data_IF_625472809113
#
_entry.id   IF_625472809113
#
_cell.length_a   1.000
_cell.length_b   1.000
_cell.length_c   1.000
_cell.angle_alpha   90.00
_cell.angle_beta   90.00
_cell.angle_gamma   90.00
#
_symmetry.space_group_name_H-M   'P 1'
#
loop_
_entity.id
_entity.type
_entity.pdbx_description
1 polymer ?
#
# COMPACT_ATOMS: atom_id res chain seq x y z
N UNK A 1 -9.16 -14.91 -14.08
CA UNK A 1 -9.54 -13.85 -13.78
C UNK A 1 -9.98 -12.68 -14.56
N UNK A 2 -11.08 -11.86 -14.77
CA UNK A 2 -10.77 -10.98 -15.41
C UNK A 2 -9.32 -9.56 -15.43
N UNK A 3 -9.41 -9.59 -16.50
CA UNK A 3 -7.99 -8.52 -16.37
C UNK A 3 -8.23 -6.76 -16.91
N UNK A 4 -9.68 -6.72 -16.85
CA UNK A 4 -9.82 -5.66 -17.11
C UNK A 4 -9.73 -4.57 -15.95
N UNK A 5 -9.43 -3.33 -16.11
CA UNK A 5 -9.59 -2.48 -14.91
C UNK A 5 -10.73 -1.15 -15.38
N UNK A 6 -11.86 -1.43 -14.46
CA UNK A 6 -12.93 -0.23 -14.64
C UNK A 6 -12.20 0.72 -13.75
N UNK A 7 -12.61 2.51 -14.43
CA UNK A 7 -12.46 3.40 -14.01
C UNK A 7 -13.86 4.26 -13.68
N UNK A 8 -14.30 4.96 -12.82
CA UNK A 8 -15.18 5.95 -12.65
C UNK A 8 -15.01 7.19 -11.81
N UNK A 9 -15.42 8.35 -12.75
CA UNK A 9 -14.92 9.77 -12.16
C UNK A 9 -15.61 10.22 -10.83
N UNK A 10 -14.92 10.81 -10.19
CA UNK A 10 -15.15 11.04 -8.86
C UNK A 10 -14.29 12.38 -7.94
N UNK A 11 -14.61 13.52 -8.37
CA UNK A 11 -14.06 14.54 -8.32
C UNK A 11 -13.60 14.82 -6.89
N UNK A 12 -14.75 14.66 -5.96
CA UNK A 12 -14.60 14.68 -4.55
C UNK A 12 -14.91 13.49 -3.87
N UNK A 13 -15.06 13.95 -2.50
CA UNK A 13 -15.19 12.89 -1.91
C UNK A 13 -16.67 12.75 -0.94
N UNK A 14 -17.60 14.20 -1.86
CA UNK A 14 -19.12 13.82 -1.10
C UNK A 14 -19.37 12.71 -1.42
N UNK A 15 -20.54 12.23 -0.81
CA UNK A 15 -21.34 10.70 -0.79
C UNK A 15 -21.76 10.48 -1.88
N UNK A 16 -22.69 11.66 -2.24
CA UNK A 16 -23.57 10.75 -3.60
C UNK A 16 -22.53 10.58 -4.61
N UNK A 17 -21.72 11.46 -5.01
CA UNK A 17 -20.39 11.09 -6.30
C UNK A 17 -20.03 9.75 -5.64
N UNK A 18 -19.34 9.69 -4.68
CA UNK A 18 -18.63 8.22 -4.18
C UNK A 18 -19.71 7.51 -4.49
N UNK A 19 -20.45 7.04 -4.04
CA UNK A 19 -21.56 6.44 -3.94
C UNK A 19 -22.26 5.64 -5.34
N UNK A 20 -22.01 6.68 -6.21
CA UNK A 20 -22.74 6.63 -7.66
C UNK A 20 -21.27 6.26 -8.53
N UNK A 21 -20.45 7.02 -7.82
CA UNK A 21 -18.82 6.19 -8.71
C UNK A 21 -18.97 4.33 -8.37
N UNK A 22 -18.39 3.97 -6.94
CA UNK A 22 -18.54 2.85 -6.66
C UNK A 22 -19.41 2.19 -7.22
N UNK A 23 -20.96 2.47 -7.26
CA UNK A 23 -21.86 1.66 -8.01
C UNK A 23 -21.74 1.26 -9.13
N UNK A 24 -21.37 2.42 -10.00
CA UNK A 24 -21.04 2.13 -11.65
C UNK A 24 -20.24 1.08 -11.63
N UNK A 25 -18.98 1.13 -11.22
CA UNK A 25 -17.94 0.18 -10.78
C UNK A 25 -18.43 -1.69 -10.70
N UNK A 26 -19.26 -1.16 -9.38
CA UNK A 26 -19.46 -2.98 -9.44
C UNK A 26 -20.60 -3.29 -9.82
N UNK A 27 -21.48 -2.90 -10.81
CA UNK A 27 -22.29 -2.85 -11.60
C UNK A 27 -21.16 -4.10 -13.34
N UNK A 28 -20.37 -3.25 -13.42
CA UNK A 28 -19.64 -3.83 -14.48
C UNK A 28 -18.77 -4.73 -13.93
N UNK A 29 -18.37 -4.98 -12.85
CA UNK A 29 -17.63 -5.76 -11.96
C UNK A 29 -17.91 -7.27 -12.00
N UNK A 30 -17.58 -8.56 -12.30
CA UNK A 30 -18.61 -9.55 -12.08
C UNK A 30 -18.21 -10.37 -10.82
N UNK A 31 -16.95 -10.06 -10.49
CA UNK A 31 -16.70 -10.30 -9.20
C UNK A 31 -17.94 -9.96 -8.08
N UNK A 32 -18.43 -8.82 -8.51
CA UNK A 32 -19.08 -8.38 -7.66
C UNK A 32 -20.20 -8.78 -6.86
N UNK A 33 -21.00 -9.74 -8.01
CA UNK A 33 -21.62 -10.34 -7.60
C UNK A 33 -21.55 -11.54 -6.30
N UNK A 34 -20.39 -11.61 -5.75
CA UNK A 34 -20.00 -12.51 -4.81
C UNK A 34 -19.96 -11.97 -3.66
N UNK A 35 -20.26 -10.94 -3.58
CA UNK A 35 -21.39 -9.61 -2.35
C UNK A 35 -22.83 -10.14 -2.63
N UNK A 36 -23.03 -11.75 -1.73
CA UNK A 36 -23.96 -12.03 -1.67
C UNK A 36 -24.57 -12.00 -0.21
N UNK A 37 -26.11 -12.11 0.61
CA UNK A 37 -26.45 -12.72 1.19
C UNK A 37 -25.81 -14.05 1.86
N UNK A 38 -25.55 -13.93 3.30
CA UNK A 38 -25.01 -14.68 4.14
C UNK A 38 -23.69 -15.01 4.06
N UNK A 39 -22.58 -14.44 2.68
CA UNK A 39 -21.43 -14.03 2.61
C UNK A 39 -20.64 -13.35 3.96
N UNK A 40 -19.82 -13.61 4.29
CA UNK A 40 -18.75 -13.10 5.28
C UNK A 40 -17.92 -12.27 4.70
N UNK A 41 -18.26 -10.98 4.30
CA UNK A 41 -17.20 -10.37 3.55
C UNK A 41 -16.18 -9.04 4.28
N UNK A 42 -14.90 -9.58 4.23
CA UNK A 42 -14.21 -8.52 4.72
C UNK A 42 -13.60 -7.14 3.67
N UNK A 43 -14.00 -5.96 4.46
CA UNK A 43 -13.31 -4.75 3.46
C UNK A 43 -12.28 -4.57 3.84
N UNK A 44 -10.68 -4.62 3.21
CA UNK A 44 -9.33 -4.19 3.79
C UNK A 44 -9.25 -2.93 3.49
N UNK A 45 -9.69 -1.80 3.98
CA UNK A 45 -8.98 -0.69 3.43
C UNK A 45 -7.21 -0.53 3.59
N UNK A 46 -6.32 0.44 3.33
CA UNK A 46 -5.36 0.81 3.62
C UNK A 46 -5.32 1.68 4.71
N UNK A 47 -4.58 1.35 5.87
CA UNK A 47 -4.88 2.28 6.99
C UNK A 47 -3.04 2.66 7.28
N UNK A 48 -2.40 2.25 7.24
CA UNK A 48 -0.75 2.38 7.27
C UNK A 48 -0.87 2.96 8.77
N UNK A 49 -1.30 4.00 9.32
CA UNK A 49 -0.94 4.79 10.52
C UNK A 49 -2.10 5.74 10.40
N UNK A 50 -2.04 5.43 11.96
CA UNK A 50 -3.51 6.80 12.19
C UNK A 50 -3.49 8.16 11.85
N UNK A 51 -3.45 8.58 10.68
CA UNK A 51 -3.56 9.93 9.91
C UNK A 51 -4.93 10.11 9.63
N UNK A 52 -5.12 11.46 9.46
CA UNK A 52 -6.38 11.95 9.31
C UNK A 52 -6.38 12.21 7.47
N UNK A 53 -7.61 11.80 7.14
CA UNK A 53 -8.21 11.90 5.66
C UNK A 53 -7.68 12.45 4.49
N UNK A 54 -7.56 13.75 5.27
CA UNK A 54 -6.99 14.83 4.33
C UNK A 54 -5.50 15.06 4.24
N UNK A 55 -5.15 13.70 4.75
CA UNK A 55 -3.45 13.59 4.41
C UNK A 55 -3.43 12.55 2.91
N UNK A 56 -4.18 11.97 2.89
CA UNK A 56 -4.29 11.00 1.52
C UNK A 56 -3.36 9.59 1.88
N UNK A 57 -3.39 9.47 3.19
CA UNK A 57 -2.09 8.40 3.49
C UNK A 57 -2.95 7.00 3.52
N UNK A 58 -4.20 6.94 3.90
CA UNK A 58 -5.46 6.13 4.19
C UNK A 58 -6.11 5.99 2.83
N UNK A 59 -6.91 4.66 3.26
CA UNK A 59 -7.89 5.20 2.51
C UNK A 59 -9.32 5.94 2.73
N UNK A 60 -9.50 6.98 2.02
CA UNK A 60 -10.38 7.66 2.85
C UNK A 60 -11.88 6.83 3.18
N UNK A 61 -12.25 7.09 4.23
CA UNK A 61 -13.77 6.68 4.71
C UNK A 61 -15.08 7.19 3.93
N UNK A 62 -14.90 8.03 2.95
CA UNK A 62 -16.00 8.10 1.93
C UNK A 62 -16.24 6.88 0.78
N UNK A 63 -14.86 6.37 0.77
CA UNK A 63 -14.57 4.95 -0.22
C UNK A 63 -15.50 3.68 0.29
N UNK A 64 -14.85 3.62 1.80
CA UNK A 64 -15.44 2.68 2.99
C UNK A 64 -16.44 2.66 2.62
N UNK A 65 -17.13 4.15 3.19
CA UNK A 65 -19.07 4.34 3.40
C UNK A 65 -19.72 3.32 2.27
N UNK A 66 -19.23 3.98 0.96
CA UNK A 66 -19.66 3.42 -0.44
C UNK A 66 -19.62 2.18 -0.84
N UNK A 67 -18.46 1.49 -0.42
CA UNK A 67 -18.36 0.18 -0.58
C UNK A 67 -19.18 -0.75 0.53
N UNK A 68 -19.53 -0.19 1.94
CA UNK A 68 -20.17 -1.16 2.69
C UNK A 68 -21.91 -1.23 2.26
N UNK A 69 -22.25 0.32 1.85
CA UNK A 69 -23.44 0.60 1.53
C UNK A 69 -23.65 -0.16 0.53
N UNK A 70 -22.84 -0.22 -0.78
CA UNK A 70 -23.51 -1.41 -2.32
C UNK A 70 -23.10 -3.24 -2.03
N UNK A 71 -22.49 -3.01 -0.72
CA UNK A 71 -22.73 -4.09 -0.40
C UNK A 71 -23.89 -4.55 0.53
N UNK A 72 -24.29 -3.99 1.39
CA UNK A 72 -25.70 -3.70 1.83
C UNK A 72 -26.93 -4.18 0.80
N UNK A 73 -26.85 -3.24 0.15
CA UNK A 73 -27.81 -3.33 -1.60
C UNK A 73 -27.64 -4.60 -2.19
N UNK A 74 -26.43 -5.63 -2.31
CA UNK A 74 -26.23 -6.88 -2.88
C UNK A 74 -26.91 -7.84 -1.45
N UNK A 75 -27.98 -7.06 -0.38
CA UNK A 75 -28.32 -8.07 0.14
C UNK A 75 -27.10 -8.81 1.37
N UNK A 76 -25.60 -8.74 1.64
CA UNK A 76 -24.96 -8.48 2.49
C UNK A 76 -25.16 -7.58 4.02
N UNK A 77 -26.06 -8.52 4.71
CA UNK A 77 -26.15 -8.11 6.20
C UNK A 77 -25.12 -7.58 6.68
N UNK A 78 -25.21 -6.13 7.65
CA UNK A 78 -24.68 -5.88 8.13
C UNK A 78 -23.04 -5.85 9.27
N UNK A 79 -23.91 -6.77 9.88
CA UNK A 79 -23.07 -8.20 10.89
C UNK A 79 -22.34 -8.94 10.11
N UNK A 80 -22.34 -9.42 8.56
CA UNK A 80 -21.14 -10.32 8.38
C UNK A 80 -20.20 -9.11 7.31
N UNK A 81 -20.15 -8.00 7.72
CA UNK A 81 -19.48 -6.94 7.06
C UNK A 81 -18.44 -6.90 7.90
N UNK A 82 -17.23 -6.88 7.91
CA UNK A 82 -15.90 -6.45 8.74
C UNK A 82 -15.28 -5.75 8.07
N UNK A 83 -14.25 -4.71 8.35
CA UNK A 83 -13.75 -3.55 8.12
C UNK A 83 -12.49 -4.02 9.10
N UNK A 84 -11.55 -4.40 8.56
CA UNK A 84 -9.68 -4.82 9.02
C UNK A 84 -8.55 -4.73 8.34
N UNK A 85 -7.87 -3.90 9.25
CA UNK A 85 -6.39 -3.63 8.91
C UNK A 85 -5.33 -3.80 9.56
N UNK A 86 -4.10 -4.08 9.41
CA UNK A 86 -3.13 -4.17 10.73
C UNK A 86 -2.20 -2.84 10.20
N UNK A 87 -1.48 -1.71 11.23
CA UNK A 87 -1.33 -0.68 11.59
C UNK A 87 0.47 -0.46 11.36
N UNK A 88 1.04 -0.09 10.68
CA UNK A 88 2.60 0.43 11.06
C UNK A 88 2.67 -0.06 12.59
N UNK A 89 3.59 -0.81 13.33
CA UNK A 89 3.89 -0.76 14.44
C UNK A 89 3.46 -1.91 15.83
N UNK A 90 3.52 -1.94 16.86
CA UNK A 90 2.95 -2.92 17.43
C UNK A 90 1.65 -3.02 17.10
N UNK A 91 0.92 -4.48 17.65
CA UNK A 91 -0.05 -4.61 16.87
C UNK A 91 -1.10 -5.24 18.66
N UNK A 92 -1.48 -3.29 19.15
CA UNK A 92 -1.85 -3.49 20.38
C UNK A 92 -3.60 -2.80 19.88
N UNK A 93 -4.30 -3.70 20.94
CA UNK A 93 -5.34 -3.06 20.86
C UNK A 93 -5.65 -1.38 20.40
N UNK A 94 -5.07 -0.70 21.56
CA UNK A 94 -5.01 0.58 21.67
C UNK A 94 -4.59 1.44 20.75
N UNK A 95 -3.21 1.09 19.96
CA UNK A 95 -3.17 1.37 19.10
C UNK A 95 -3.11 1.42 17.46
N UNK A 96 -4.15 0.32 17.43
CA UNK A 96 -5.36 -0.06 15.89
C UNK A 96 -6.66 0.44 16.49
N UNK A 97 -7.29 0.90 17.02
CA UNK A 97 -8.69 1.70 18.21
C UNK A 97 -7.97 3.14 17.82
N UNK A 98 -7.23 3.45 18.09
CA UNK A 98 -6.32 5.35 18.07
C UNK A 98 -6.51 5.31 16.46
N UNK A 99 -5.91 4.28 15.34
CA UNK A 99 -5.56 4.65 14.28
C UNK A 99 -7.04 4.61 13.15
N UNK A 100 -7.64 3.59 13.80
CA UNK A 100 -9.44 3.66 13.47
C UNK A 100 -9.68 5.09 13.22
N UNK A 101 -9.73 5.59 14.30
CA UNK A 101 -10.42 7.11 15.30
C UNK A 101 -9.84 8.34 14.48
N UNK A 102 -8.87 8.14 14.42
CA UNK A 102 -8.35 9.14 13.54
C UNK A 102 -7.84 9.30 12.25
N UNK A 103 -8.35 7.99 11.40
CA UNK A 103 -8.33 7.54 10.15
C UNK A 103 -9.99 8.38 9.67
N UNK A 104 -10.81 7.92 10.74
CA UNK A 104 -12.39 8.76 10.58
C UNK A 104 -13.12 7.17 9.92
N UNK A 105 -12.47 6.38 10.01
CA UNK A 105 -12.95 5.10 9.15
C UNK A 105 -13.97 4.00 10.64
N UNK A 106 -13.72 4.16 11.69
CA UNK A 106 -14.03 4.13 12.75
C UNK A 106 -15.68 4.43 12.93
N UNK A 107 -15.71 6.00 12.98
CA UNK A 107 -17.11 6.48 12.40
C UNK A 107 -17.69 6.25 11.87
N UNK A 108 -17.33 5.91 10.65
CA UNK A 108 -18.11 5.26 9.48
C UNK A 108 -18.56 3.87 9.20
N UNK A 109 -18.10 2.90 10.59
CA UNK A 109 -18.44 1.62 10.90
C UNK A 109 -19.37 1.72 11.76
N UNK A 110 -19.15 2.31 12.38
CA UNK A 110 -20.25 2.84 13.58
C UNK A 110 -21.94 3.44 12.63
N UNK A 111 -21.54 3.88 12.13
CA UNK A 111 -22.62 4.72 11.27
C UNK A 111 -23.61 3.77 10.35
N UNK A 112 -22.27 3.02 9.67
CA UNK A 112 -22.94 2.11 8.86
C UNK A 112 -23.35 0.52 9.94
N UNK A 113 -23.49 0.63 10.92
CA UNK A 113 -23.50 -0.59 11.58
C UNK A 113 -22.84 -2.01 11.13
N UNK A 114 -21.98 -1.69 10.96
CA UNK A 114 -20.73 -2.90 10.60
C UNK A 114 -19.72 -3.03 11.62
N UNK A 115 -19.13 -4.26 11.63
CA UNK A 115 -18.09 -4.79 11.96
C UNK A 115 -16.89 -4.16 11.73
N UNK A 116 -15.73 -3.35 13.23
CA UNK A 116 -14.65 -2.95 12.98
C UNK A 116 -13.70 -3.67 13.97
N UNK A 117 -13.10 -4.49 12.79
CA UNK A 117 -12.00 -5.37 14.08
C UNK A 117 -10.37 -4.38 14.72
N UNK A 118 -11.13 -4.79 15.80
CA UNK A 118 -9.96 -3.59 16.80
C UNK A 118 -9.36 -4.98 17.45
N UNK A 119 -9.27 -6.45 17.39
CA UNK A 119 -8.83 -7.88 17.54
C UNK A 119 -7.44 -7.60 17.58
N UNK A 120 -6.32 -8.69 17.91
CA UNK A 120 -5.22 -8.65 17.86
C UNK A 120 -5.09 -10.33 17.11
N UNK A 121 -6.20 -10.95 17.39
CA UNK A 121 -6.24 -13.17 16.99
C UNK A 121 -5.47 -13.08 15.30
N UNK A 122 -4.65 -13.74 15.44
CA UNK A 122 -4.19 -14.43 13.78
C UNK A 122 -3.93 -15.59 13.99
N UNK A 123 -4.16 -16.00 12.61
CA UNK A 123 -3.59 -17.84 12.58
C UNK A 123 -2.84 -17.53 11.30
N UNK A 124 -2.29 -18.92 11.68
CA UNK A 124 -1.26 -19.87 10.21
C UNK A 124 -2.23 -19.97 8.79
N UNK A 125 -2.20 -18.95 7.62
CA UNK A 125 -2.79 -19.60 6.43
C UNK A 125 -2.36 -20.75 5.96
N UNK A 126 -3.22 -21.53 5.52
CA UNK A 126 -2.76 -22.42 4.43
C UNK A 126 -1.96 -22.07 3.51
N UNK A 127 -0.16 -22.86 3.35
CA UNK A 127 -0.07 -22.41 2.07
C UNK A 127 -0.42 -22.20 1.06
N UNK A 128 -0.61 -21.19 -0.10
CA UNK A 128 -1.46 -21.42 -0.89
C UNK A 128 -0.59 -22.27 -2.57
N UNK A 129 -1.21 -22.88 -3.32
CA UNK A 129 -0.19 -23.51 -4.48
C UNK A 129 0.60 -22.37 -5.34
N UNK A 130 1.53 -22.33 -5.59
CA UNK A 130 2.95 -21.71 -6.17
C UNK A 130 3.48 -20.23 -5.17
N UNK A 131 2.66 -20.23 -3.89
CA UNK A 131 3.30 -19.37 -2.70
C UNK A 131 4.65 -20.17 -2.12
N UNK A 132 5.55 -19.37 -1.94
CA UNK A 132 6.96 -20.54 -1.23
C UNK A 132 6.83 -20.44 -0.03
N UNK A 133 6.19 -19.12 0.52
CA UNK A 133 6.31 -18.36 1.84
C UNK A 133 4.86 -19.02 2.60
N UNK A 134 4.72 -19.33 4.19
CA UNK A 134 3.50 -18.80 4.90
C UNK A 134 3.56 -17.96 5.56
N UNK A 135 2.32 -17.69 5.63
CA UNK A 135 1.82 -16.36 6.85
C UNK A 135 0.93 -16.30 7.56
N UNK A 136 1.60 -15.79 9.09
CA UNK A 136 0.38 -15.43 9.87
C UNK A 136 -0.37 -14.15 9.63
N UNK A 137 -1.60 -14.24 9.09
CA UNK A 137 -2.82 -13.31 8.98
C UNK A 137 -4.09 -12.93 9.64
N UNK A 138 -4.24 -11.62 9.57
CA UNK A 138 -5.78 -11.44 11.11
C UNK A 138 -6.67 -12.52 10.84
N UNK A 139 -7.41 -12.65 11.86
CA UNK A 139 -8.32 -13.86 12.23
C UNK A 139 -9.42 -13.27 10.92
N UNK A 140 -10.09 -11.87 10.41
CA UNK A 140 -10.93 -11.71 9.77
C UNK A 140 -10.51 -12.17 7.95
N UNK A 141 -9.29 -12.32 7.85
CA UNK A 141 -9.09 -12.53 6.68
C UNK A 141 -9.07 -14.17 6.39
N UNK A 142 -8.98 -14.43 7.66
CA UNK A 142 -9.19 -16.36 7.16
C UNK A 142 -10.26 -16.97 7.31
N UNK A 143 -11.18 -15.99 8.29
CA UNK A 143 -12.44 -16.07 8.21
C UNK A 143 -13.73 -15.59 7.03
N UNK A 144 -13.10 -15.18 6.66
CA UNK A 144 -13.98 -13.92 4.98
C UNK A 144 -13.88 -15.31 3.92
N UNK A 145 -15.31 -15.00 3.19
CA UNK A 145 -15.81 -15.74 1.92
C UNK A 145 -15.28 -14.88 0.82
N UNK A 146 -15.24 -13.57 0.87
CA UNK A 146 -14.91 -12.63 -0.21
C UNK A 146 -14.28 -11.57 0.66
N UNK A 147 -13.06 -11.34 -0.18
CA UNK A 147 -12.03 -10.53 0.55
C UNK A 147 -12.32 -9.22 -0.44
N UNK A 148 -12.50 -7.69 0.18
CA UNK A 148 -12.71 -6.78 -1.16
C UNK A 148 -11.15 -5.57 -0.47
N UNK A 149 -10.13 -5.74 -1.39
CA UNK A 149 -8.99 -5.10 -1.28
C UNK A 149 -9.59 -3.39 -1.40
N UNK A 150 -9.03 -2.60 -0.68
CA UNK A 150 -9.86 -1.09 -0.57
C UNK A 150 -8.08 -0.51 -0.49
N UNK A 151 -7.35 -0.65 -1.97
CA UNK A 151 -6.08 0.18 -1.50
C UNK A 151 -6.71 1.80 -2.00
N UNK A 152 -5.39 2.40 -1.22
CA UNK A 152 -4.50 4.06 -1.71
C UNK A 152 -4.30 4.10 -3.20
N UNK A 153 -4.15 5.10 -4.09
CA UNK A 153 -3.50 5.27 -5.12
C UNK A 153 -1.98 6.17 -4.11
N UNK A 154 -0.98 5.80 -4.25
CA UNK A 154 -0.06 6.10 -3.84
C UNK A 154 1.40 5.83 -4.02
N UNK A 155 2.68 6.49 -3.91
CA UNK A 155 3.93 6.35 -3.95
C UNK A 155 4.54 5.56 -2.69
N UNK A 156 5.75 5.01 -2.95
CA UNK A 156 6.26 4.05 -1.39
C UNK A 156 7.55 4.62 -2.18
N UNK A 157 8.90 4.15 -0.96
CA UNK A 157 9.87 4.41 -0.45
C UNK A 157 10.14 3.32 -1.15
N UNK A 158 10.42 2.43 -1.12
CA UNK A 158 11.22 0.99 -0.82
C UNK A 158 10.12 0.53 -2.30
N UNK A 159 8.99 0.40 -2.65
CA UNK A 159 8.56 -0.52 -3.76
C UNK A 159 8.27 0.33 -4.81
N UNK A 160 8.07 1.61 -4.87
CA UNK A 160 7.65 2.68 -5.73
C UNK A 160 6.40 3.22 -5.78
N UNK A 161 5.61 1.93 -5.49
CA UNK A 161 4.01 1.91 -5.51
C UNK A 161 3.68 1.46 -4.60
N UNK A 162 2.71 1.93 -3.90
CA UNK A 162 1.63 0.88 -2.51
C UNK A 162 -0.16 1.35 -3.41
N UNK A 163 0.03 0.37 -3.97
CA UNK A 163 -1.68 0.44 -4.70
C UNK A 163 -2.14 -1.04 -4.54
N UNK A 164 -2.73 -1.80 -5.20
CA UNK A 164 -3.45 -3.15 -4.60
C UNK A 164 -2.62 -4.10 -4.03
N UNK A 165 -1.99 -4.29 -4.79
CA UNK A 165 -0.91 -6.02 -4.45
C UNK A 165 -0.22 -5.86 -2.90
N UNK A 166 0.34 -4.32 -2.76
CA UNK A 166 1.31 -3.94 -1.66
C UNK A 166 0.46 -3.71 -0.22
N UNK A 167 -0.96 -3.40 -0.76
CA UNK A 167 -2.09 -3.15 0.68
C UNK A 167 -2.03 -4.43 1.58
N UNK A 168 -2.01 -5.25 0.80
CA UNK A 168 -2.37 -6.86 1.12
C UNK A 168 -1.28 -7.24 2.28
N UNK A 169 0.05 -6.38 2.22
CA UNK A 169 0.47 -6.30 3.60
C UNK A 169 0.10 -6.05 4.60
N UNK A 170 -0.99 -5.35 4.62
CA UNK A 170 -1.89 -4.64 6.20
C UNK A 170 -3.00 -6.00 6.90
N UNK A 171 -2.57 -7.39 5.97
CA UNK A 171 -3.35 -8.41 6.45
C UNK A 171 -2.49 -9.14 7.67
N UNK A 172 -1.50 -9.09 7.52
CA UNK A 172 0.17 -9.57 8.48
C UNK A 172 -0.25 -8.27 9.67
N UNK A 173 -0.10 -9.39 10.83
CA UNK A 173 0.03 -8.51 11.80
C UNK A 173 1.10 -7.65 12.46
N UNK A 174 0.26 -6.36 12.83
CA UNK A 174 1.89 -5.76 13.47
C UNK A 174 3.25 -5.94 13.28
N UNK A 175 3.99 -6.41 14.21
CA UNK A 175 5.64 -6.03 14.10
C UNK A 175 6.03 -7.42 13.22
N UNK A 176 5.19 -7.98 12.87
CA UNK A 176 5.68 -8.78 11.74
C UNK A 176 5.54 -8.48 10.68
N UNK A 177 5.17 -7.57 10.44
CA UNK A 177 5.49 -6.65 8.70
C UNK A 177 6.97 -6.60 8.88
N UNK A 178 7.79 -5.57 10.24
CA UNK A 178 9.04 -5.37 10.48
C UNK A 178 10.00 -6.78 9.68
N UNK A 179 9.79 -8.31 10.70
CA UNK A 179 9.96 -8.96 10.69
C UNK A 179 10.63 -9.52 9.06
N UNK A 180 9.35 -9.34 8.13
CA UNK A 180 9.35 -9.50 6.52
C UNK A 180 10.11 -8.83 6.00
N UNK A 181 10.72 -7.86 6.60
CA UNK A 181 11.70 -6.79 5.72
C UNK A 181 13.12 -6.91 6.03
N UNK A 182 13.06 -7.68 7.20
CA UNK A 182 14.35 -8.30 7.66
C UNK A 182 14.63 -9.85 7.05
N UNK A 183 13.79 -10.67 6.82
CA UNK A 183 14.24 -11.66 6.09
C UNK A 183 13.92 -11.87 4.59
N UNK A 184 13.31 -10.33 4.18
CA UNK A 184 13.67 -9.95 2.51
C UNK A 184 13.97 -8.48 2.51
N UNK A 185 15.78 -8.47 2.87
CA UNK A 185 16.33 -6.59 3.10
C UNK A 185 16.29 -6.52 1.48
N UNK A 186 16.48 -7.53 0.61
CA UNK A 186 16.23 -7.24 -0.87
C UNK A 186 14.89 -6.64 -1.49
N UNK A 187 15.12 -5.76 -2.43
CA UNK A 187 13.75 -5.41 -2.77
C UNK A 187 13.19 -6.67 -3.42
N UNK A 188 13.97 -7.19 -4.64
CA UNK A 188 13.37 -8.58 -5.12
C UNK A 188 13.06 -9.84 -4.56
N UNK A 189 13.40 -9.86 -3.07
CA UNK A 189 12.92 -11.34 -2.60
C UNK A 189 11.66 -10.41 -1.77
N UNK A 190 11.71 -8.99 -1.33
CA UNK A 190 10.48 -8.51 -1.03
C UNK A 190 9.13 -8.35 -1.87
N UNK A 191 9.29 -8.61 -3.26
CA UNK A 191 8.70 -8.56 -4.43
C UNK A 191 8.27 -9.87 -4.32
N UNK A 192 9.07 -11.26 -4.39
CA UNK A 192 8.53 -12.27 -4.25
C UNK A 192 7.91 -12.34 -3.03
N UNK A 193 7.75 -11.51 -1.38
CA UNK A 193 6.80 -12.13 -0.72
C UNK A 193 5.67 -12.02 -0.70
N UNK A 194 5.69 -10.69 -1.56
CA UNK A 194 4.54 -9.67 -1.70
C UNK A 194 3.81 -10.87 -2.77
N UNK A 195 4.52 -11.36 -3.73
CA UNK A 195 3.17 -12.07 -4.82
C UNK A 195 2.92 -13.46 -4.09
N UNK A 196 3.82 -13.66 -3.27
CA UNK A 196 3.60 -15.09 -2.18
C UNK A 196 1.86 -14.65 -1.65
N UNK A 197 2.18 -13.49 -1.03
CA UNK A 197 0.83 -13.32 -0.41
C UNK A 197 -0.18 -13.01 -0.76
N UNK A 198 0.26 -12.05 -1.77
CA UNK A 198 -1.44 -12.21 -3.20
C UNK A 198 -1.63 -13.46 -3.20
N UNK A 199 -1.24 -14.10 -3.87
CA UNK A 199 -1.66 -16.07 -4.14
C UNK A 199 -2.11 -16.24 -2.31
N UNK A 200 -1.65 -16.27 -1.47
CA UNK A 200 -2.12 -16.68 -0.30
C UNK A 200 -3.64 -15.77 0.10
N UNK A 201 -3.56 -14.40 0.22
CA UNK A 201 -4.75 -13.81 0.56
C UNK A 201 -6.19 -14.25 -0.03
N UNK A 202 -5.56 -14.02 -1.46
CA UNK A 202 -6.63 -14.55 -3.11
C UNK A 202 -7.58 -13.62 -2.65
N UNK A 203 -7.53 -11.71 -2.76
CA UNK A 203 -8.99 -10.67 -2.70
C UNK A 203 -9.29 -11.32 -3.93
N UNK A 204 -10.99 -11.21 -3.83
CA UNK A 204 -11.90 -11.56 -4.83
C UNK A 204 -11.89 -10.19 -5.41
N UNK A 205 -11.98 -8.79 -4.96
CA UNK A 205 -11.57 -7.90 -5.64
C UNK A 205 -10.97 -6.66 -5.64
N UNK A 206 -10.79 -5.67 -6.17
CA UNK A 206 -10.18 -4.59 -5.46
C UNK A 206 -11.06 -3.01 -6.24
N UNK A 207 -11.07 -2.11 -4.87
CA UNK A 207 -11.59 -0.81 -5.08
C UNK A 207 -10.77 0.20 -4.39
N UNK A 208 -10.41 0.75 -5.75
CA UNK A 208 -9.07 1.80 -5.59
C UNK A 208 -9.73 3.20 -5.10
N UNK A 209 -9.15 4.48 -4.08
CA UNK A 209 -8.87 4.87 -3.97
C UNK A 209 -7.91 5.79 -4.69
N UNK A 210 -8.42 6.54 -6.19
CA UNK A 210 -7.49 7.16 -6.62
C UNK A 210 -8.20 8.68 -6.65
N UNK A 211 -9.47 9.23 -5.86
CA UNK A 211 -10.21 10.49 -5.68
C UNK A 211 -8.97 11.72 -5.51
N UNK A 212 -8.26 11.28 -4.28
CA UNK A 212 -6.70 12.21 -4.26
C UNK A 212 -5.86 11.26 -3.83
N UNK A 213 -4.76 10.73 -4.58
CA UNK A 213 -3.75 9.89 -4.90
C UNK A 213 -2.61 10.62 -3.51
N UNK A 214 -1.62 9.68 -3.25
CA UNK A 214 -0.27 10.44 -2.42
C UNK A 214 0.95 10.38 -3.18
N UNK A 215 1.71 11.38 -3.28
CA UNK A 215 2.95 11.86 -4.29
C UNK A 215 3.99 12.09 -3.58
N UNK A 216 5.20 11.66 -4.09
CA UNK A 216 6.30 12.27 -3.52
C UNK A 216 6.91 10.95 -2.55
N UNK A 217 7.23 11.50 -1.56
CA UNK A 217 8.16 10.00 -0.84
C UNK A 217 6.97 9.67 -0.04
N UNK A 218 6.36 8.63 -0.08
CA UNK A 218 5.31 7.86 0.58
C UNK A 218 6.30 7.05 0.93
N UNK A 219 4.93 5.96 1.93
CA UNK A 219 3.80 6.15 2.26
C UNK A 219 3.28 6.79 2.73
N UNK A 220 3.99 8.08 3.53
CA UNK A 220 3.19 9.03 4.88
C UNK A 220 3.77 10.20 4.53
N UNK A 221 5.37 10.23 4.11
CA UNK A 221 6.11 11.63 3.78
C UNK A 221 6.01 12.50 2.38
N UNK A 222 5.10 12.39 1.61
CA UNK A 222 4.87 12.87 0.64
C UNK A 222 3.72 13.38 0.59
N UNK A 223 2.79 14.06 -0.32
CA UNK A 223 1.99 15.36 -0.28
C UNK A 223 0.63 14.46 -0.86
N UNK A 224 -0.52 14.45 -0.69
CA UNK A 224 -1.95 14.98 -1.42
C UNK A 224 -1.58 15.09 -3.13
N UNK A 225 -2.26 14.55 -3.86
CA UNK A 225 -2.27 14.60 -5.36
C UNK A 225 -3.78 14.01 -5.98
N UNK A 226 -4.78 15.48 -5.93
CA UNK A 226 -5.91 15.32 -6.52
C UNK A 226 -5.74 14.36 -8.12
N UNK A 227 -6.64 13.81 -7.95
CA UNK A 227 -6.67 12.52 -9.62
C UNK A 227 -7.83 12.47 -10.16
N UNK A 228 -9.03 12.28 -9.27
CA UNK A 228 -10.31 12.63 -9.56
C UNK A 228 -11.21 11.73 -10.05
N UNK A 229 -10.58 10.14 -9.58
CA UNK A 229 -11.02 8.81 -10.24
C UNK A 229 -11.35 7.70 -8.46
N UNK A 230 -12.34 6.78 -9.06
CA UNK A 230 -12.05 5.14 -8.09
C UNK A 230 -11.82 4.33 -9.53
N UNK A 231 -11.49 3.24 -8.91
CA UNK A 231 -10.71 2.45 -10.05
C UNK A 231 -11.40 0.88 -9.54
N UNK A 232 -11.82 -0.13 -10.05
CA UNK A 232 -12.26 -1.57 -9.54
C UNK A 232 -11.71 -2.73 -10.45
N UNK A 233 -11.15 -3.61 -9.90
CA UNK A 233 -10.52 -4.66 -10.64
C UNK A 233 -10.70 -6.13 -10.00
N UNK A 234 -10.70 -6.92 -10.85
CA UNK A 234 -10.46 -8.61 -9.81
C UNK A 234 -8.93 -9.15 -10.24
N UNK A 235 -8.61 -8.57 -10.60
CA UNK A 235 -6.96 -8.55 -10.77
C UNK A 235 -6.25 -7.80 -10.48
N UNK A 236 -5.97 -7.59 -8.90
CA UNK A 236 -5.06 -6.53 -8.58
C UNK A 236 -3.22 -6.39 -9.34
N UNK A 237 -3.01 -7.39 -9.91
CA UNK A 237 -1.51 -7.19 -10.92
C UNK A 237 -2.07 -5.59 -12.17
N UNK A 238 -3.11 -6.78 -12.55
CA UNK A 238 -3.54 -5.92 -13.58
C UNK A 238 -4.03 -3.94 -13.43
N UNK A 239 -4.88 -4.13 -12.03
CA UNK A 239 -4.93 -3.15 -11.46
C UNK A 239 -3.24 -1.93 -11.15
N UNK A 240 -2.33 -2.73 -10.60
CA UNK A 240 -1.35 -2.05 -10.37
C UNK A 240 -0.48 -1.66 -11.32
N UNK A 241 -0.73 -2.87 -12.65
CA UNK A 241 0.25 -2.16 -14.22
C UNK A 241 -0.51 -0.92 -14.85
N UNK A 242 -1.62 -1.05 -14.34
CA UNK A 242 -2.53 0.22 -15.23
C UNK A 242 -2.27 1.73 -14.77
N UNK A 243 -2.03 1.57 -13.11
CA UNK A 243 -1.20 3.30 -12.21
C UNK A 243 0.29 2.91 -12.64
N UNK A 244 0.74 2.05 -12.90
CA UNK A 244 2.24 2.15 -13.73
C UNK A 244 1.83 3.06 -14.91
N UNK A 245 1.64 2.54 -15.81
CA UNK A 245 1.17 3.19 -17.25
C UNK A 245 0.62 4.76 -16.75
N UNK A 246 -0.32 4.78 -16.35
CA UNK A 246 -0.55 6.15 -15.49
C UNK A 246 0.16 7.26 -14.74
N UNK A 247 1.10 6.52 -13.72
CA UNK A 247 1.93 7.28 -13.36
C UNK A 247 2.97 7.46 -13.47
N UNK A 248 3.55 6.99 -14.85
CA UNK A 248 4.63 7.15 -15.03
C UNK A 248 6.19 6.21 -14.77
N UNK A 249 5.37 5.08 -13.99
CA UNK A 249 6.32 3.85 -13.41
C UNK A 249 7.00 2.98 -14.44
N UNK A 250 7.97 2.39 -14.50
CA UNK A 250 7.96 1.38 -15.55
C UNK A 250 7.56 -0.13 -14.19
N UNK A 251 6.92 -0.77 -14.53
CA UNK A 251 6.54 -2.11 -13.88
C UNK A 251 7.89 -3.00 -13.70
N UNK A 252 8.57 -3.01 -14.28
CA UNK A 252 9.81 -3.73 -14.13
C UNK A 252 10.68 -3.14 -12.68
N UNK A 253 10.91 -1.71 -12.77
CA UNK A 253 11.21 -1.41 -11.45
C UNK A 253 10.19 -1.62 -10.14
N UNK A 254 8.76 -1.92 -10.65
CA UNK A 254 8.37 -2.16 -9.06
C UNK A 254 8.43 -3.61 -8.43
N UNK A 255 9.17 -3.57 -7.48
CA UNK A 255 9.61 -5.35 -7.16
C UNK A 255 8.73 -6.55 -7.03
N UNK A 256 7.68 -5.80 -6.86
CA UNK A 256 6.29 -7.38 -6.96
C UNK A 256 5.59 -7.14 -8.41
N UNK A 257 5.58 -6.26 -9.21
CA UNK A 257 5.45 -6.25 -10.28
C UNK A 257 6.69 -7.11 -11.48
N UNK A 258 7.56 -6.82 -10.79
CA UNK A 258 8.98 -7.30 -11.53
C UNK A 258 9.07 -8.90 -11.02
N UNK A 259 8.43 -9.66 -10.01
CA UNK A 259 8.70 -10.60 -9.62
C UNK A 259 7.31 -11.55 -9.96
N UNK A 260 6.44 -10.93 -10.49
CA UNK A 260 5.20 -11.33 -10.96
C UNK A 260 4.87 -11.79 -12.23
N UNK A 261 6.05 -11.00 -13.10
CA UNK A 261 6.61 -11.10 -14.78
C UNK A 261 7.11 -12.10 -14.52
N UNK A 262 8.18 -12.04 -13.62
CA UNK A 262 9.21 -13.63 -13.75
C UNK A 262 8.54 -14.96 -13.52
N UNK A 263 7.18 -14.19 -12.92
CA UNK A 263 6.50 -15.84 -12.60
C UNK A 263 5.24 -16.39 -13.37
N UNK A 264 5.40 -15.32 -14.52
CA UNK A 264 4.60 -15.85 -15.18
C UNK A 264 2.88 -15.34 -14.65
N UNK A 265 2.51 -14.48 -14.31
CA UNK A 265 1.44 -14.21 -12.87
C UNK A 265 1.23 -12.42 -13.73
N UNK A 266 1.60 -11.83 -14.62
CA UNK A 266 1.16 -10.84 -15.19
C UNK A 266 2.03 -10.30 -16.24
N UNK A 267 1.87 -9.83 -17.49
CA UNK A 267 2.43 -9.47 -18.66
C UNK A 267 3.22 -8.09 -18.15
N UNK A 268 4.62 -7.27 -19.10
CA UNK A 268 5.38 -6.85 -19.17
C UNK A 268 4.84 -5.02 -18.72
N UNK A 269 3.53 -5.13 -19.15
CA UNK A 269 2.42 -3.52 -19.19
C UNK A 269 1.82 -3.69 -19.47
N UNK A 270 0.49 -3.00 -18.86
CA UNK A 270 -0.77 -3.11 -18.88
C UNK A 270 -1.16 -2.86 -20.37
N UNK A 271 -2.20 -3.53 -21.06
CA UNK A 271 -2.90 -2.78 -22.22
C UNK A 271 -3.56 -2.25 -22.46
N UNK A 272 -3.81 -0.93 -22.88
CA UNK A 272 -4.90 -0.12 -22.41
C UNK A 272 -5.91 -0.38 -23.17
N UNK A 273 -6.28 -1.85 -23.83
CA UNK A 273 -7.52 -2.12 -24.78
C UNK A 273 -8.53 -2.79 -23.41
N UNK A 274 -7.60 -2.92 -22.25
CA UNK A 274 -8.13 -3.41 -21.03
C UNK A 274 -8.99 -2.54 -19.78
N UNK A 275 -8.35 -1.34 -19.90
CA UNK A 275 -9.51 -0.18 -19.36
C UNK A 275 -11.24 -0.20 -19.83
N UNK A 276 -11.58 0.09 -18.75
CA UNK A 276 -13.30 -0.36 -19.19
C UNK A 276 -13.76 1.02 -17.99
N UNK A 277 -14.95 1.07 -18.33
CA UNK A 277 -16.02 2.32 -17.83
C UNK A 277 -15.43 3.58 -18.33
N UNK A 278 -14.98 4.79 -17.26
CA UNK A 278 -15.38 5.98 -17.97
C UNK A 278 -13.28 5.72 -18.81
N UNK A 279 -12.95 4.98 -19.69
CA UNK A 279 -11.61 5.04 -20.53
C UNK A 279 -10.78 6.11 -20.42
N UNK A 280 -11.80 7.44 -20.26
CA UNK A 280 -11.15 8.89 -20.49
C UNK A 280 -10.12 9.11 -19.51
N UNK A 281 -10.35 8.48 -18.09
CA UNK A 281 -9.77 8.76 -17.22
C UNK A 281 -8.33 7.87 -17.09
N UNK A 282 -8.22 7.16 -17.62
CA UNK A 282 -7.25 6.44 -18.11
C UNK A 282 -6.18 6.96 -19.27
N UNK A 283 -5.51 7.88 -18.17
CA UNK A 283 -4.58 8.44 -19.01
C UNK A 283 -3.48 9.13 -17.99
N UNK A 284 -2.01 9.40 -18.86
CA UNK A 284 -0.81 9.88 -18.00
C UNK A 284 -1.38 10.70 -17.19
N UNK A 285 -0.84 10.76 -15.75
CA UNK A 285 -0.68 11.91 -14.64
C UNK A 285 0.56 12.76 -14.65
N UNK A 286 0.38 13.88 -15.34
CA UNK A 286 1.22 15.31 -15.63
C UNK A 286 1.85 15.32 -14.47
N UNK A 287 3.55 15.57 -14.39
CA UNK A 287 4.31 15.84 -13.25
C UNK A 287 3.93 15.55 -11.74
N UNK A 288 3.45 13.94 -12.40
CA UNK A 288 3.16 12.84 -10.96
C UNK A 288 5.03 13.19 -10.19
N UNK A 289 4.53 12.79 -8.97
CA UNK A 289 6.36 13.00 -8.17
C UNK A 289 6.35 11.60 -7.98
N UNK A 290 7.29 11.13 -8.32
CA UNK A 290 7.99 10.10 -8.01
C UNK A 290 8.84 10.01 -6.70
N UNK A 291 8.54 8.80 -5.66
CA UNK A 291 9.82 9.05 -4.49
C UNK A 291 11.12 9.65 -5.17
N UNK A 292 12.01 10.41 -4.22
CA UNK A 292 13.51 10.63 -4.26
C UNK A 292 14.20 9.04 -3.99
N UNK A 293 13.97 7.71 -3.85
CA UNK A 293 14.90 6.86 -3.77
C UNK A 293 14.41 6.10 -4.98
N UNK A 294 12.91 7.06 -5.68
CA UNK A 294 12.83 5.97 -7.33
C UNK A 294 14.03 6.71 -8.57
N UNK A 295 14.17 7.66 -8.01
CA UNK A 295 14.91 8.68 -9.24
C UNK A 295 16.24 7.96 -9.42
N UNK A 296 16.16 6.94 -10.54
CA UNK A 296 17.10 6.51 -10.90
C UNK A 296 18.85 7.16 -11.44
N UNK A 297 19.70 6.42 -10.56
CA UNK A 297 21.11 6.87 -10.73
C UNK A 297 21.52 5.44 -11.20
N UNK A 298 21.55 5.76 -12.96
CA UNK A 298 21.80 5.16 -13.64
C UNK A 298 23.59 4.70 -13.83
N UNK A 299 24.29 4.07 -12.94
CA UNK A 299 25.73 4.57 -12.86
C UNK A 299 26.22 3.22 -13.67
N UNK A 300 25.28 2.30 -13.83
CA UNK A 300 25.67 0.90 -14.22
C UNK A 300 25.66 0.84 -15.98
N UNK A 301 24.67 1.58 -16.32
CA UNK A 301 24.30 2.05 -17.80
C UNK A 301 25.65 2.91 -18.34
N UNK A 302 25.91 3.55 -18.10
CA UNK A 302 27.17 4.67 -18.10
C UNK A 302 28.40 4.83 -17.35
N UNK A 303 28.80 3.35 -17.33
CA UNK A 303 30.16 3.13 -16.55
C UNK A 303 30.70 2.06 -17.35
N UNK A 304 32.17 2.47 -18.03
CA UNK A 304 33.12 2.03 -18.55
C UNK A 304 33.36 0.96 -18.16
N UNK A 305 33.30 -0.24 -18.91
CA UNK A 305 33.92 -1.61 -18.87
C UNK A 305 34.66 -2.03 -17.59
N UNK A 306 35.72 -0.76 -17.72
CA UNK A 306 36.85 -1.32 -16.73
C UNK A 306 36.43 -0.98 -15.32
N UNK A 307 35.53 -0.29 -14.65
CA UNK A 307 35.24 0.19 -13.70
C UNK A 307 33.58 -0.51 -12.99
N UNK A 308 33.28 -1.08 -13.92
CA UNK A 308 31.47 -1.72 -13.72
C UNK A 308 31.81 -2.95 -12.55
N UNK A 309 32.68 -3.32 -12.30
CA UNK A 309 32.56 -4.03 -10.46
C UNK A 309 32.89 -3.42 -9.48
N UNK A 310 33.26 -1.77 -9.87
CA UNK A 310 32.96 -0.88 -8.49
C UNK A 310 31.96 -0.31 -8.16
N UNK A 311 30.93 -0.07 -9.41
CA UNK A 311 29.55 0.44 -9.56
C UNK A 311 28.45 -0.10 -8.46
N UNK A 312 28.49 -1.60 -7.99
CA UNK A 312 27.52 -1.90 -6.74
C UNK A 312 27.86 -1.65 -5.41
N UNK A 313 29.30 -0.83 -5.15
CA UNK A 313 29.67 -0.44 -4.62
C UNK A 313 29.84 0.95 -4.22
N UNK A 314 29.78 1.52 -5.13
CA UNK A 314 29.28 3.07 -5.35
C UNK A 314 27.87 3.37 -5.07
N UNK A 315 27.20 2.09 -5.70
CA UNK A 315 25.50 2.32 -5.73
C UNK A 315 25.37 2.40 -4.16
N UNK A 316 25.78 1.18 -3.30
CA UNK A 316 25.45 0.89 -2.13
C UNK A 316 25.83 2.26 -1.31
N UNK A 317 26.93 3.11 -1.91
CA UNK A 317 27.32 4.04 -0.98
C UNK A 317 26.48 5.30 -0.93
N UNK A 318 26.34 5.81 -2.40
CA UNK A 318 25.09 6.99 -2.74
C UNK A 318 23.76 6.87 -2.91
N UNK A 319 23.18 5.22 -2.59
CA UNK A 319 21.87 4.91 -2.24
C UNK A 319 20.96 6.24 -1.18
N UNK A 320 19.74 6.11 -1.61
CA UNK A 320 19.10 7.01 -0.43
C UNK A 320 19.25 6.30 1.12
N UNK A 321 19.04 6.97 1.85
CA UNK A 321 19.41 6.43 3.55
C UNK A 321 18.08 7.56 4.17
N UNK A 322 17.51 6.77 5.06
CA UNK A 322 17.00 7.21 6.03
C UNK A 322 17.63 8.48 6.78
N UNK A 323 17.47 9.52 7.16
CA UNK A 323 18.11 10.53 8.16
C UNK A 323 17.18 11.45 9.07
N UNK A 324 17.46 10.85 10.38
CA UNK A 324 16.61 11.91 11.31
C UNK A 324 16.82 13.51 11.62
N UNK A 325 15.74 14.42 10.81
CA UNK A 325 15.94 15.85 11.14
C UNK A 325 15.33 15.96 12.74
N UNK A 326 16.38 16.57 13.55
CA UNK A 326 16.55 16.21 14.38
C UNK A 326 16.13 17.84 14.87
N UNK A 327 15.58 18.51 14.58
CA UNK A 327 14.83 19.96 14.43
C UNK A 327 13.25 19.45 15.02
N UNK A 328 12.93 18.67 14.03
CA UNK A 328 11.45 18.01 13.89
C UNK A 328 11.16 17.03 14.69
N UNK A 329 12.38 16.26 14.63
CA UNK A 329 11.97 14.76 16.18
C UNK A 329 11.80 15.62 17.47
N UNK A 330 10.69 14.46 17.83
CA UNK A 330 9.99 14.50 19.18
C UNK A 330 10.42 13.40 20.36
N UNK A 331 11.42 12.51 20.09
CA UNK A 331 11.68 11.72 20.68
C UNK A 331 10.54 10.61 21.18
N UNK A 332 9.86 10.22 20.69
CA UNK A 332 8.64 9.19 20.46
C UNK A 332 9.00 8.11 20.41
N UNK A 333 10.06 7.44 19.80
CA UNK A 333 10.51 6.35 20.11
C UNK A 333 10.00 5.19 19.07
N UNK A 334 8.80 5.49 18.29
CA UNK A 334 8.69 4.41 17.36
C UNK A 334 9.15 3.78 16.59
N UNK A 335 10.08 5.14 15.87
CA UNK A 335 10.73 4.51 14.56
C UNK A 335 12.01 3.61 15.12
N UNK A 336 12.61 3.63 16.57
CA UNK A 336 13.45 2.65 17.27
C UNK A 336 12.33 1.20 17.33
N UNK A 337 11.07 1.24 17.79
CA UNK A 337 10.40 -0.14 17.64
C UNK A 337 10.44 -0.49 16.81
N UNK A 338 9.80 0.17 15.72
CA UNK A 338 9.57 -0.53 14.22
C UNK A 338 10.97 -0.60 13.74
N UNK A 339 12.18 -0.53 14.09
CA UNK A 339 13.52 -1.01 13.46
C UNK A 339 14.03 -2.44 13.39
N UNK A 340 13.68 -3.08 12.10
CA UNK A 340 13.76 -4.65 12.13
C UNK A 340 15.20 -4.84 12.70
N UNK A 341 16.23 -3.96 12.29
CA UNK A 341 17.76 -4.13 12.88
C UNK A 341 17.98 -3.50 14.02
N UNK A 342 16.96 -2.93 14.77
CA UNK A 342 17.48 -1.77 15.86
C UNK A 342 18.64 -1.27 16.04
N UNK A 343 18.43 -0.29 14.90
CA UNK A 343 19.69 1.03 14.77
C UNK A 343 19.64 2.09 15.11
N UNK A 344 18.03 2.27 15.53
CA UNK A 344 17.80 3.34 16.16
C UNK A 344 17.84 3.60 17.47
N UNK A 345 18.50 4.29 17.90
CA UNK A 345 18.69 4.99 19.27
C UNK A 345 17.98 6.65 19.90
N UNK A 346 17.03 6.27 20.81
CA UNK A 346 16.63 7.67 21.32
C UNK A 346 17.49 7.88 22.86
N UNK A 347 18.16 9.68 22.79
CA UNK A 347 18.88 9.45 23.55
C UNK A 347 18.82 11.14 23.43
N UNK A 348 18.68 11.86 24.61
CA UNK A 348 17.96 12.84 24.95
C UNK A 348 16.60 13.37 24.04
N UNK A 349 15.74 12.94 24.03
CA UNK A 349 14.52 12.98 23.30
C UNK A 349 14.82 13.14 22.17
N UNK A 350 15.83 12.85 21.68
CA UNK A 350 15.76 12.70 19.66
C UNK A 350 16.43 11.41 19.51
N UNK A 351 16.20 11.05 18.57
CA UNK A 351 16.43 9.79 18.27
C UNK A 351 17.45 10.25 17.00
N UNK A 352 18.42 8.58 16.94
CA UNK A 352 19.68 8.50 15.97
C UNK A 352 19.40 7.29 15.60
N UNK A 353 19.95 7.25 14.20
CA UNK A 353 20.35 6.26 13.07
C UNK A 353 21.81 5.79 13.29
N UNK A 354 22.12 4.51 13.05
CA UNK A 354 23.21 3.94 13.40
C UNK A 354 23.45 3.66 11.66
N UNK A 355 24.16 3.74 10.95
CA UNK A 355 24.31 3.77 9.50
C UNK A 355 24.72 2.70 9.08
N UNK A 356 25.79 1.89 9.89
CA UNK A 356 26.30 0.81 9.01
C UNK A 356 25.31 -0.52 8.96
N UNK A 357 24.19 -0.61 9.87
CA UNK A 357 23.25 -1.85 9.68
C UNK A 357 22.20 -1.70 9.38
N UNK A 358 21.75 -0.15 8.94
CA UNK A 358 20.61 0.13 8.56
C UNK A 358 20.31 -0.55 7.28
N UNK A 359 19.29 -1.18 6.92
CA UNK A 359 19.12 -2.30 5.65
C UNK A 359 17.99 -1.10 4.52
N UNK A 360 17.79 -0.37 5.24
CA UNK A 360 16.95 0.95 4.31
C UNK A 360 15.90 0.34 3.85
N UNK A 361 14.93 -0.02 4.49
CA UNK A 361 13.99 -0.48 4.66
C UNK A 361 12.10 0.64 4.83
N UNK A 362 13.27 1.49 5.05
CA UNK A 362 12.34 3.17 5.41
C UNK A 362 11.07 3.06 6.45
N UNK A 363 11.21 1.53 7.22
CA UNK A 363 9.65 1.51 8.07
C UNK A 363 9.74 2.52 9.14
N UNK A 364 11.07 3.50 9.55
CA UNK A 364 10.85 4.23 10.43
C UNK A 364 10.53 5.87 9.87
N UNK A 365 10.11 5.94 8.82
CA UNK A 365 10.08 6.80 7.99
C UNK A 365 8.26 6.95 7.69
N UNK A 366 8.02 5.53 8.02
CA UNK A 366 6.51 5.42 7.99
C UNK A 366 5.61 5.84 8.69
N UNK A 367 6.15 5.00 9.97
CA UNK A 367 5.52 5.41 11.39
C UNK A 367 5.82 6.66 11.56
N UNK A 368 6.89 7.62 11.61
CA UNK A 368 6.82 8.94 12.27
C UNK A 368 5.92 10.09 11.95
N UNK A 369 5.04 9.96 13.08
CA UNK A 369 3.83 10.94 13.44
C UNK A 369 4.28 12.48 13.40
N UNK A 370 6.01 12.87 13.07
CA UNK A 370 5.92 14.27 12.91
C UNK A 370 6.70 14.18 11.60
N UNK A 371 6.80 13.41 10.46
CA UNK A 371 7.29 13.16 9.42
C UNK A 371 8.88 14.18 9.70
N UNK A 372 9.79 13.52 10.79
CA UNK A 372 10.52 13.77 11.18
C UNK A 372 12.03 12.95 10.44
N UNK A 373 11.96 12.38 9.76
CA UNK A 373 12.57 11.47 9.17
C UNK A 373 12.63 11.62 7.17
N UNK A 374 13.81 12.39 6.63
CA UNK A 374 14.29 12.75 5.58
C UNK A 374 15.10 11.52 4.50
N UNK A 375 14.88 11.60 3.68
CA UNK A 375 16.08 10.81 2.78
C UNK A 375 16.78 11.97 2.45
N UNK A 376 17.89 11.11 3.13
CA UNK A 376 19.23 11.71 2.63
C UNK A 376 19.88 11.07 1.17
N UNK A 377 20.21 12.06 0.44
CA UNK A 377 21.42 11.76 -0.86
C UNK A 377 22.96 12.25 -0.74
N UNK A 378 23.36 11.50 -1.48
CA UNK A 378 24.43 11.80 -1.60
C UNK A 378 24.85 13.74 -2.11
N UNK A 379 25.58 14.34 -2.01
CA UNK A 379 25.31 15.83 -1.80
C UNK A 379 25.69 15.84 -3.27
N UNK A 380 26.48 15.50 -3.72
CA UNK A 380 26.82 15.57 -5.52
C UNK A 380 25.42 15.62 -6.21
N UNK A 381 24.47 14.83 -6.04
CA UNK A 381 23.14 14.40 -6.43
C UNK A 381 21.78 15.09 -6.11
N UNK A 382 22.15 16.32 -5.28
CA UNK A 382 21.00 16.80 -4.63
C UNK A 382 20.38 17.56 -5.78
N UNK A 383 20.90 17.78 -7.50
CA UNK A 383 20.34 18.76 -7.86
C UNK A 383 20.19 18.05 -9.40
N UNK A 384 20.15 16.67 -9.26
CA UNK A 384 19.63 15.61 -10.52
C UNK A 384 18.07 14.55 -10.19
#
# INVERSE_FOLDING_TARGET
MDERVFFAAAPGYDRDTVDAAVERLLRQLPAASLLAPGKKVLLKPNLLSGTAPEKAVTTHPAVVAAVIRAAKRRGVAACDITVADSPGGPHASGLVKSAWKVSGIAAVCAEEGVNLYTGTASGEAPKAEGAKRRFTLLEPVLAADVIVDLPKCKTHMMTGLSAATKNLFGCIPGLQKAEWHMRCPKKEDFGDMLIDLLLTVKPSFAVLDGIVGHEGNGPSGGSPRPLGFVAAAENLLSMDLALCAMLGLAPQSVPYLAAAQRRGLCPASFDPALAAGETALFAPVENFRLPDSWRKMNFSDSAPRAVRWAVPAVEKWVAPRPQIARARCIGCGRCAEICPQHTIEVKNKKARIKPKDCIRCFCCHEVCPVQAIDTKRFFLFKKL
#
